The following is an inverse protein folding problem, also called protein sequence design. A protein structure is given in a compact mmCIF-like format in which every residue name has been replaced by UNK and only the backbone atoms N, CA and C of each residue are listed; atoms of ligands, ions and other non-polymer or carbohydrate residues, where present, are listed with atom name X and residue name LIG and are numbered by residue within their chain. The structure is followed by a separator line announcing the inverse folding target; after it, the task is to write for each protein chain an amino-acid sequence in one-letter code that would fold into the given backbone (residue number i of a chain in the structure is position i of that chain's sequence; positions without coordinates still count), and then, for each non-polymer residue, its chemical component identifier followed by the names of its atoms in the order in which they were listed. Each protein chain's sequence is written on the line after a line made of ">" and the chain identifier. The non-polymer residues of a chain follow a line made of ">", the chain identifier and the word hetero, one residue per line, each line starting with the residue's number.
data_IF_195998908505
#
_entry.id   IF_195998908505
#
_cell.length_a   1.000
_cell.length_b   1.000
_cell.length_c   1.000
_cell.angle_alpha   90.00
_cell.angle_beta   90.00
_cell.angle_gamma   90.00
#
_symmetry.space_group_name_H-M   'P 1'
#
loop_
_entity.id
_entity.type
_entity.pdbx_description
1 polymer ?
#
# COMPACT_ATOMS: atom_id res chain seq x y z
N UNK A 1 -21.28 20.38 54.64
CA UNK A 1 -20.09 20.11 55.78
C UNK A 1 -19.97 18.76 56.48
N UNK A 2 -19.29 17.94 55.46
CA UNK A 2 -18.56 15.86 56.23
C UNK A 2 -17.51 15.68 55.60
N UNK A 3 -16.12 15.90 56.14
CA UNK A 3 -15.28 15.36 55.87
C UNK A 3 -15.19 13.48 56.49
N UNK A 4 -14.96 12.94 55.89
CA UNK A 4 -14.56 11.65 56.55
C UNK A 4 -13.23 10.89 56.43
N UNK A 5 -12.17 10.97 57.29
CA UNK A 5 -11.16 10.20 57.62
C UNK A 5 -10.19 9.55 56.65
N UNK A 6 -8.86 10.33 56.66
CA UNK A 6 -7.56 9.76 56.34
C UNK A 6 -7.53 8.19 56.81
N UNK A 7 -7.05 7.66 55.60
CA UNK A 7 -6.10 6.41 55.54
C UNK A 7 -4.44 6.45 55.11
N UNK A 8 -3.78 6.65 55.72
CA UNK A 8 -2.63 6.53 56.06
C UNK A 8 -1.83 4.74 56.58
N UNK A 9 -2.13 3.62 55.29
CA UNK A 9 -1.38 2.57 55.30
C UNK A 9 -1.55 2.44 54.39
N UNK A 10 -0.21 1.75 53.59
CA UNK A 10 1.09 1.35 53.88
C UNK A 10 2.38 1.43 53.29
N UNK A 11 2.89 2.10 53.15
CA UNK A 11 4.42 2.35 52.21
C UNK A 11 5.39 1.14 52.55
N UNK A 12 5.27 -0.23 52.50
CA UNK A 12 6.11 -1.45 52.62
C UNK A 12 6.59 -1.66 51.36
N UNK A 13 8.04 -1.00 51.54
CA UNK A 13 9.28 -1.27 50.23
C UNK A 13 9.67 -2.48 50.92
N UNK A 14 9.61 -3.62 49.60
CA UNK A 14 10.69 -4.37 49.48
C UNK A 14 10.90 -4.77 48.00
N UNK A 15 12.03 -4.03 47.07
CA UNK A 15 13.43 -4.25 47.00
C UNK A 15 13.38 -5.10 45.74
N UNK A 16 13.70 -4.66 44.56
CA UNK A 16 14.90 -5.69 43.91
C UNK A 16 14.35 -6.53 42.67
N UNK A 17 14.28 -6.20 41.73
CA UNK A 17 14.62 -6.69 40.51
C UNK A 17 14.82 -6.07 39.04
N UNK A 18 15.93 -6.72 38.59
CA UNK A 18 16.63 -5.75 37.83
C UNK A 18 15.47 -5.52 36.17
N UNK A 19 16.53 -4.44 36.01
CA UNK A 19 15.75 -4.05 34.31
C UNK A 19 16.46 -4.46 33.04
N UNK A 20 15.84 -5.70 33.30
CA UNK A 20 16.11 -6.81 31.65
C UNK A 20 14.86 -6.76 31.37
N UNK A 21 14.34 -5.37 30.50
CA UNK A 21 13.85 -4.88 29.12
C UNK A 21 14.30 -4.00 28.86
N UNK A 22 16.35 -4.01 28.18
CA UNK A 22 16.88 -3.07 27.51
C UNK A 22 17.98 -3.56 26.06
N UNK A 23 17.20 -5.02 25.84
CA UNK A 23 17.78 -5.41 24.76
C UNK A 23 16.73 -5.32 23.91
N UNK A 24 16.88 -3.99 23.44
CA UNK A 24 15.62 -3.76 22.32
C UNK A 24 16.43 -2.51 21.19
N UNK A 25 17.66 -1.62 21.84
CA UNK A 25 18.63 -1.15 20.93
C UNK A 25 19.21 -1.79 20.19
N UNK A 26 18.39 -2.49 19.05
CA UNK A 26 19.10 -2.52 17.23
C UNK A 26 19.54 -1.11 17.43
N UNK A 27 20.94 -1.11 17.58
CA UNK A 27 21.65 0.14 16.76
C UNK A 27 22.85 -0.95 16.27
N UNK A 28 22.27 -1.19 15.11
CA UNK A 28 22.76 -1.75 13.61
C UNK A 28 23.11 -0.76 12.46
N UNK A 29 24.21 -0.14 12.41
CA UNK A 29 25.00 0.10 11.85
C UNK A 29 24.24 0.27 9.83
N UNK A 30 24.12 1.56 9.90
CA UNK A 30 23.23 1.25 8.48
C UNK A 30 23.93 1.27 7.42
N UNK A 31 24.52 0.29 7.28
CA UNK A 31 25.04 0.12 5.80
C UNK A 31 23.36 -0.07 4.73
N UNK A 32 23.42 0.83 3.85
CA UNK A 32 22.35 0.97 3.52
C UNK A 32 21.94 0.35 1.93
N UNK A 33 21.34 -1.15 2.86
CA UNK A 33 20.64 -2.16 2.09
C UNK A 33 19.18 -1.14 1.76
N UNK A 34 18.69 -1.27 0.67
CA UNK A 34 17.43 -0.98 0.39
C UNK A 34 16.67 -1.45 1.32
N UNK A 35 15.80 -0.60 1.75
CA UNK A 35 14.74 -1.26 2.91
C UNK A 35 14.00 -2.04 1.76
N UNK A 36 13.57 -3.05 2.89
CA UNK A 36 12.63 -4.09 1.94
C UNK A 36 11.32 -3.56 1.64
N UNK A 37 10.95 -2.61 2.42
CA UNK A 37 9.46 -1.86 1.88
C UNK A 37 9.85 -0.65 0.95
N UNK A 38 10.90 -0.14 0.28
CA UNK A 38 10.86 0.34 -0.81
C UNK A 38 10.91 -0.58 -2.00
N UNK A 39 11.36 -1.37 -1.23
CA UNK A 39 11.25 -2.67 -3.08
C UNK A 39 9.50 -2.82 -3.00
N UNK A 40 9.42 -2.92 -2.14
CA UNK A 40 7.66 -3.88 -2.22
C UNK A 40 7.10 -2.96 -3.03
N UNK A 41 7.05 -1.27 -2.13
CA UNK A 41 6.96 0.17 -2.85
C UNK A 41 6.73 -0.03 -4.34
N UNK A 42 7.85 0.00 -4.75
CA UNK A 42 8.32 0.30 -6.32
C UNK A 42 7.12 -0.84 -6.94
N UNK A 43 7.62 -2.18 -6.33
CA UNK A 43 6.89 -3.54 -7.19
C UNK A 43 5.53 -3.22 -7.14
N UNK A 44 5.12 -2.78 -6.15
CA UNK A 44 3.14 -2.42 -6.29
C UNK A 44 3.34 -1.62 -7.29
N UNK A 45 4.30 -0.06 -7.59
CA UNK A 45 3.37 0.92 -8.44
C UNK A 45 3.70 0.56 -10.13
N UNK A 46 4.74 -0.27 -9.86
CA UNK A 46 4.44 -0.90 -11.19
C UNK A 46 3.65 -2.14 -11.37
N UNK A 47 3.06 -2.46 -10.65
CA UNK A 47 1.88 -3.21 -11.25
C UNK A 47 0.55 -2.24 -11.22
N UNK A 48 0.40 -1.40 -10.33
CA UNK A 48 -0.89 -0.17 -10.96
C UNK A 48 -0.35 0.50 -12.47
N UNK A 49 0.90 0.77 -12.57
CA UNK A 49 0.79 1.14 -14.13
C UNK A 49 0.74 0.30 -15.17
N UNK A 50 1.11 -1.20 -14.58
CA UNK A 50 0.13 -1.78 -15.74
C UNK A 50 -0.99 -1.98 -15.85
N UNK A 51 -1.70 -1.88 -14.62
CA UNK A 51 -3.47 -1.87 -14.98
C UNK A 51 -3.60 -0.67 -15.49
N UNK A 52 -3.14 0.38 -15.01
CA UNK A 52 -3.31 1.66 -16.01
C UNK A 52 -3.42 1.92 -17.39
N UNK A 53 -2.28 0.84 -17.67
CA UNK A 53 -2.24 1.06 -19.20
C UNK A 53 -3.15 0.33 -19.77
N UNK A 54 -3.52 -1.45 -18.55
CA UNK A 54 -4.84 -1.84 -19.69
C UNK A 54 -6.25 -1.11 -19.73
N UNK A 55 -6.04 -0.43 -18.82
CA UNK A 55 -7.53 0.63 -18.60
C UNK A 55 -7.11 1.14 -19.68
N UNK A 56 -6.74 2.40 -19.67
CA UNK A 56 -6.46 3.24 -21.07
C UNK A 56 -6.54 2.60 -22.20
N UNK A 57 -5.73 1.20 -22.58
CA UNK A 57 -6.27 0.40 -23.69
C UNK A 57 -7.75 0.41 -23.91
N UNK A 58 -8.07 -0.30 -22.80
CA UNK A 58 -9.62 -0.61 -23.19
C UNK A 58 -10.43 0.18 -23.15
N UNK A 59 -10.42 1.96 -22.71
CA UNK A 59 -11.55 2.60 -22.61
C UNK A 59 -10.51 3.26 -24.69
N UNK A 60 -9.63 3.17 -25.07
CA UNK A 60 -9.43 3.85 -26.38
C UNK A 60 -10.16 2.61 -27.32
N UNK A 61 -9.82 1.45 -27.09
CA UNK A 61 -10.99 -0.08 -28.12
C UNK A 61 -12.39 0.40 -27.83
N UNK A 62 -12.70 0.55 -26.51
CA UNK A 62 -14.33 0.27 -26.60
C UNK A 62 -14.24 1.90 -25.43
N UNK A 63 -15.00 3.02 -26.37
CA UNK A 63 -15.40 4.18 -25.86
C UNK A 63 -16.75 3.84 -25.03
N UNK A 64 -17.87 3.38 -25.31
CA UNK A 64 -18.98 3.05 -24.87
C UNK A 64 -18.83 2.76 -23.41
N UNK A 65 -17.64 2.23 -22.04
CA UNK A 65 -17.25 1.63 -21.06
C UNK A 65 -16.57 2.98 -19.92
N UNK A 66 -16.72 3.92 -20.60
CA UNK A 66 -15.81 5.15 -20.09
C UNK A 66 -16.39 5.66 -19.37
N UNK A 67 -17.74 5.86 -18.98
CA UNK A 67 -18.51 6.47 -18.24
C UNK A 67 -18.42 5.54 -16.40
N UNK A 68 -18.58 4.51 -17.00
CA UNK A 68 -18.00 2.95 -16.02
C UNK A 68 -17.05 2.67 -15.49
N UNK A 69 -15.82 2.75 -16.58
CA UNK A 69 -14.59 2.25 -16.42
C UNK A 69 -13.32 3.49 -15.84
N UNK A 70 -13.64 4.88 -16.06
CA UNK A 70 -13.02 5.75 -15.82
C UNK A 70 -12.88 6.11 -14.47
N UNK A 71 -13.71 5.85 -13.54
CA UNK A 71 -13.57 6.15 -11.97
C UNK A 71 -12.15 5.32 -11.38
N UNK A 72 -12.49 3.93 -11.70
CA UNK A 72 -11.77 2.37 -11.48
C UNK A 72 -10.15 2.94 -12.18
N UNK A 73 -9.99 3.55 -13.12
CA UNK A 73 -8.90 3.74 -13.58
C UNK A 73 -8.09 4.73 -13.05
N UNK A 74 -8.66 6.20 -12.52
CA UNK A 74 -8.41 6.91 -11.74
C UNK A 74 -7.89 6.47 -10.26
N UNK A 75 -9.00 5.50 -9.65
CA UNK A 75 -8.42 5.29 -8.42
C UNK A 75 -6.96 4.17 -8.14
N UNK A 76 -6.84 3.84 -9.21
CA UNK A 76 -5.45 2.83 -9.50
C UNK A 76 -4.24 3.78 -9.78
N UNK A 77 -4.27 5.19 -10.68
CA UNK A 77 -3.66 6.50 -10.99
C UNK A 77 -3.32 6.99 -9.18
N UNK A 78 -4.09 7.32 -8.45
CA UNK A 78 -4.10 8.05 -6.90
C UNK A 78 -3.74 7.10 -6.17
N UNK A 79 -3.73 5.70 -6.32
CA UNK A 79 -3.22 4.91 -5.85
C UNK A 79 -1.19 4.55 -5.90
N UNK A 80 -1.07 4.63 -7.13
CA UNK A 80 0.47 4.41 -7.60
C UNK A 80 1.12 5.69 -6.98
N UNK A 81 0.15 7.20 -7.39
CA UNK A 81 0.82 8.32 -6.79
C UNK A 81 1.20 8.10 -5.50
N UNK A 82 0.19 7.50 -4.09
CA UNK A 82 0.73 7.12 -2.95
C UNK A 82 1.92 6.46 -2.80
N UNK A 83 1.83 5.27 -4.13
CA UNK A 83 3.54 4.47 -3.79
C UNK A 83 4.26 5.06 -3.75
N UNK A 84 4.59 6.03 -5.06
CA UNK A 84 5.80 6.47 -5.27
C UNK A 84 5.54 8.08 -5.31
N UNK A 85 5.56 9.35 -3.99
CA UNK A 85 5.51 10.36 -4.35
C UNK A 85 6.48 11.15 -4.78
N UNK A 86 6.41 11.79 -6.25
CA UNK A 86 7.18 12.98 -6.97
C UNK A 86 7.36 12.06 -7.91
N UNK A 87 7.51 10.43 -8.14
CA UNK A 87 8.28 9.92 -9.42
C UNK A 87 7.22 10.02 -11.01
N UNK A 88 7.83 11.28 -11.55
CA UNK A 88 7.07 11.31 -12.89
C UNK A 88 7.83 10.43 -13.72
N UNK A 89 8.78 9.40 -13.11
CA UNK A 89 9.16 8.36 -14.67
C UNK A 89 7.72 7.36 -14.99
N UNK A 90 7.54 7.70 -16.68
CA UNK A 90 6.64 6.44 -16.68
C UNK A 90 7.50 4.79 -17.41
N UNK A 91 7.10 4.00 -16.12
CA UNK A 91 7.83 3.39 -16.09
C UNK A 91 7.74 2.16 -17.63
N UNK A 92 8.75 1.27 -17.71
CA UNK A 92 8.59 0.92 -19.15
C UNK A 92 7.35 -0.88 -19.16
N UNK A 93 5.90 0.12 -19.64
CA UNK A 93 5.01 -1.08 -19.32
C UNK A 93 5.01 -1.53 -20.76
N UNK A 94 5.20 -2.80 -20.80
CA UNK A 94 4.40 -3.78 -21.84
C UNK A 94 2.97 -3.59 -22.61
N UNK A 95 2.65 -3.12 -23.66
CA UNK A 95 1.42 -2.84 -24.35
C UNK A 95 0.67 -4.38 -23.90
N UNK A 96 -0.91 -3.66 -23.18
CA UNK A 96 -1.68 -4.88 -23.06
C UNK A 96 -2.72 -5.17 -24.23
N UNK A 97 -2.90 -6.68 -24.59
CA UNK A 97 -3.45 -6.90 -25.41
C UNK A 97 -5.17 -7.00 -24.90
N UNK A 98 -5.65 -6.61 -25.93
CA UNK A 98 -7.34 -6.06 -25.77
C UNK A 98 -7.62 -7.25 -26.46
N UNK A 99 -9.24 -7.73 -25.54
CA UNK A 99 -9.73 -8.99 -26.18
C UNK A 99 -10.60 -7.98 -27.33
N UNK A 100 -11.02 -8.84 -28.23
CA UNK A 100 -12.40 -8.41 -29.05
C UNK A 100 -13.53 -7.81 -28.63
N UNK A 101 -13.99 -8.37 -27.61
CA UNK A 101 -15.33 -7.99 -27.22
C UNK A 101 -14.96 -7.02 -25.84
N UNK A 102 -16.20 -6.61 -25.49
CA UNK A 102 -16.38 -5.97 -24.41
C UNK A 102 -16.27 -6.49 -23.55
N UNK A 103 -17.29 -7.95 -23.40
CA UNK A 103 -17.43 -8.42 -21.97
C UNK A 103 -16.22 -9.23 -21.94
N UNK A 104 -14.99 -9.54 -23.15
CA UNK A 104 -14.04 -10.31 -22.76
C UNK A 104 -12.93 -9.44 -22.41
N UNK A 105 -12.88 -7.73 -22.58
CA UNK A 105 -12.41 -7.09 -22.12
C UNK A 105 -12.55 -6.97 -20.53
N UNK A 106 -13.43 -6.72 -20.40
CA UNK A 106 -13.91 -6.35 -18.74
C UNK A 106 -13.69 -7.64 -17.93
N UNK A 107 -13.54 -8.73 -18.45
CA UNK A 107 -12.92 -10.32 -18.13
C UNK A 107 -11.20 -10.06 -17.50
N UNK A 108 -11.27 -9.71 -18.62
CA UNK A 108 -9.49 -9.76 -18.75
C UNK A 108 -8.70 -8.72 -17.65
N UNK A 109 -9.84 -7.52 -17.22
CA UNK A 109 -9.52 -6.55 -16.35
C UNK A 109 -9.53 -7.02 -15.21
N UNK A 110 -10.74 -7.87 -15.11
CA UNK A 110 -10.68 -8.45 -13.61
C UNK A 110 -9.88 -9.64 -13.07
N UNK A 111 -9.16 -10.09 -14.22
CA UNK A 111 -8.42 -11.04 -14.17
C UNK A 111 -6.70 -10.21 -13.53
N UNK A 112 -6.48 -9.33 -14.60
CA UNK A 112 -5.54 -8.56 -14.21
C UNK A 112 -5.19 -7.80 -12.72
N UNK A 113 -6.43 -7.24 -12.30
CA UNK A 113 -6.93 -6.51 -10.97
C UNK A 113 -6.26 -7.57 -10.13
N UNK A 114 -6.93 -8.89 -9.95
CA UNK A 114 -7.00 -10.30 -9.14
C UNK A 114 -5.28 -10.41 -8.93
N UNK A 115 -4.81 -10.26 -10.45
CA UNK A 115 -3.14 -11.03 -10.50
C UNK A 115 -2.25 -9.72 -9.61
N UNK A 116 -2.78 -8.50 -9.75
CA UNK A 116 -1.65 -7.46 -8.88
C UNK A 116 -2.04 -7.31 -7.68
N UNK A 117 -2.75 -8.02 -7.35
CA UNK A 117 -3.22 -8.04 -5.90
C UNK A 117 -3.13 -9.15 -5.15
N UNK A 118 -2.09 -10.07 -5.30
CA UNK A 118 -1.26 -11.09 -5.37
C UNK A 118 0.44 -11.34 -5.04
#
# INVERSE_FOLDING_TARGET
>A
MTGYISRRIVLGAAATSPLLFAAGCSSSESDALADSDDQLREDVAAQEAELIAAYDATLVKFPKLTDRLKPFRDQHVEHKQRMVPGESSTPTVTAPTIPESQSAAVLALRKAERTAAT
#
